data_IF_778259903465
#
_entry.id   IF_778259903465
#
_cell.length_a   1.000
_cell.length_b   1.000
_cell.length_c   1.000
_cell.angle_alpha   90.00
_cell.angle_beta   90.00
_cell.angle_gamma   90.00
#
_symmetry.space_group_name_H-M   'P 1'
#
loop_
_entity.id
_entity.type
_entity.pdbx_description
1 polymer ?
#
# COMPACT_ATOMS: atom_id res chain seq x y z
N UNK A 1 -6.71 19.74 -20.73
CA UNK A 1 -7.48 19.06 -20.36
C UNK A 1 -7.29 18.27 -18.96
N UNK A 2 -7.89 18.79 -17.95
CA UNK A 2 -7.15 17.87 -16.37
C UNK A 2 -8.39 16.69 -16.68
N UNK A 3 -7.56 15.37 -16.96
CA UNK A 3 -8.88 14.63 -16.28
C UNK A 3 -8.48 13.04 -15.92
N UNK A 4 -9.75 13.21 -14.54
CA UNK A 4 -9.41 12.16 -13.96
C UNK A 4 -9.06 11.11 -14.77
N UNK A 5 -8.43 10.27 -14.22
CA UNK A 5 -8.13 8.64 -14.66
C UNK A 5 -8.35 7.65 -14.35
N UNK A 6 -8.67 6.25 -14.23
CA UNK A 6 -8.96 5.35 -13.33
C UNK A 6 -8.11 4.06 -14.38
N UNK A 7 -7.39 3.52 -13.60
CA UNK A 7 -6.72 2.25 -14.22
C UNK A 7 -7.28 0.74 -13.45
N UNK A 8 -7.65 -0.25 -13.71
CA UNK A 8 -8.05 -1.32 -13.42
C UNK A 8 -7.23 -3.06 -13.71
N UNK A 9 -6.92 -3.83 -12.94
CA UNK A 9 -6.31 -5.14 -13.69
C UNK A 9 -7.26 -6.20 -14.17
N UNK A 10 -6.70 -7.34 -14.73
CA UNK A 10 -7.42 -8.18 -15.49
C UNK A 10 -8.61 -8.94 -14.62
N UNK A 11 -8.70 -8.82 -13.14
CA UNK A 11 -9.70 -9.08 -12.24
C UNK A 11 -10.87 -8.51 -11.98
N UNK A 12 -11.12 -6.88 -12.68
CA UNK A 12 -11.46 -5.90 -12.85
C UNK A 12 -11.27 -5.24 -10.98
N UNK A 13 -10.49 -5.18 -10.77
CA UNK A 13 -10.24 -4.55 -9.52
C UNK A 13 -8.90 -3.33 -9.73
N UNK A 14 -9.23 -2.01 -9.10
CA UNK A 14 -9.19 -0.74 -9.37
C UNK A 14 -7.61 -0.57 -8.88
N UNK A 15 -6.41 -0.32 -9.53
CA UNK A 15 -4.48 -0.33 -9.57
C UNK A 15 -4.54 0.98 -9.41
N UNK A 16 -4.85 1.89 -10.05
CA UNK A 16 -4.84 3.53 -9.93
C UNK A 16 -5.65 4.17 -10.07
N UNK A 17 -6.00 5.71 -9.37
CA UNK A 17 -6.61 6.87 -9.29
C UNK A 17 -5.41 7.83 -9.99
N UNK A 18 -5.62 8.22 -10.84
CA UNK A 18 -5.22 9.82 -11.27
C UNK A 18 -6.14 10.76 -10.98
N UNK A 19 -6.29 12.01 -10.44
CA UNK A 19 -6.37 13.14 -10.64
C UNK A 19 -4.92 14.55 -11.34
N UNK A 20 -5.65 15.44 -11.18
CA UNK A 20 -4.62 16.78 -11.70
C UNK A 20 -3.21 16.48 -10.57
N UNK A 21 -3.81 16.15 -9.01
CA UNK A 21 -2.58 16.78 -8.41
C UNK A 21 -2.63 15.43 -7.49
N UNK A 22 -3.26 14.36 -7.88
CA UNK A 22 -2.74 13.11 -6.67
C UNK A 22 -2.69 11.91 -8.03
N UNK A 23 -1.86 11.06 -7.27
CA UNK A 23 -1.60 9.63 -7.83
C UNK A 23 -2.34 9.02 -6.30
N UNK A 24 -3.05 7.98 -6.90
CA UNK A 24 -3.22 6.71 -6.02
C UNK A 24 -2.89 5.49 -6.52
N UNK A 25 -2.13 4.54 -6.16
CA UNK A 25 -2.23 3.35 -6.40
C UNK A 25 -2.28 2.25 -4.96
N UNK A 26 -3.14 0.93 -5.99
CA UNK A 26 -3.58 0.05 -5.02
C UNK A 26 -2.45 -1.40 -4.99
N UNK A 27 -2.91 -2.48 -4.37
CA UNK A 27 -2.70 -3.92 -4.59
C UNK A 27 -3.63 -4.56 -3.90
N UNK A 28 -3.37 -5.94 -4.33
CA UNK A 28 -4.68 -7.17 -3.65
C UNK A 28 -4.03 -8.46 -3.69
N UNK A 29 -4.54 -8.80 -2.86
CA UNK A 29 -3.95 -10.12 -2.48
C UNK A 29 -4.66 -10.96 -3.37
N UNK A 30 -4.20 -12.49 -3.59
CA UNK A 30 -5.08 -13.20 -4.92
C UNK A 30 -6.97 -13.28 -4.29
N UNK A 31 -7.06 -13.44 -2.95
CA UNK A 31 -8.54 -13.35 -2.58
C UNK A 31 -9.23 -11.88 -2.86
N UNK A 32 -8.30 -10.50 -3.45
CA UNK A 32 -9.17 -9.68 -3.81
C UNK A 32 -9.42 -8.83 -3.29
N UNK A 33 -8.36 -8.76 -1.75
CA UNK A 33 -8.83 -7.69 -0.77
C UNK A 33 -7.27 -6.87 -0.29
N UNK A 34 -7.67 -5.76 -0.34
CA UNK A 34 -6.70 -4.58 -0.11
C UNK A 34 -5.29 -5.03 0.89
N UNK A 35 -4.03 -5.42 0.10
CA UNK A 35 -2.67 -4.93 0.82
C UNK A 35 -2.02 -3.33 1.04
N UNK A 36 -2.36 -2.68 0.47
CA UNK A 36 -2.41 -1.31 0.78
C UNK A 36 -2.87 -0.16 -0.62
N UNK A 37 -3.00 1.11 0.03
CA UNK A 37 -3.23 2.28 -0.81
C UNK A 37 -2.31 2.83 -0.77
N UNK A 38 -1.30 3.66 -2.06
CA UNK A 38 -0.16 4.93 -1.61
C UNK A 38 -0.99 5.55 -2.47
N UNK A 39 -0.87 7.34 -1.95
CA UNK A 39 -0.92 8.39 -2.62
C UNK A 39 0.18 9.08 -2.67
N UNK A 40 0.46 9.74 -3.72
CA UNK A 40 1.36 10.82 -3.71
C UNK A 40 1.04 11.78 -4.25
N UNK A 41 1.28 13.28 -4.07
CA UNK A 41 1.33 14.61 -5.05
C UNK A 41 1.73 13.86 -6.71
N UNK A 42 1.47 14.64 -7.94
CA UNK A 42 1.72 14.30 -8.80
C UNK A 42 3.04 15.82 -9.55
N UNK A 43 3.87 14.75 -9.10
CA UNK A 43 5.46 16.34 -9.83
C UNK A 43 4.81 17.04 -11.32
N UNK A 44 5.13 18.11 -10.71
CA UNK A 44 4.95 18.99 -11.82
C UNK A 44 6.08 19.06 -13.09
N UNK A 45 5.65 18.91 -14.05
CA UNK A 45 6.53 18.90 -15.33
C UNK A 45 7.22 20.09 -15.29
N UNK A 46 8.42 19.70 -16.29
CA UNK A 46 9.35 20.74 -15.89
C UNK A 46 10.13 21.47 -14.88
N UNK A 47 9.84 20.62 -13.94
CA UNK A 47 10.86 21.09 -12.87
C UNK A 47 12.22 20.72 -12.72
N UNK A 48 13.45 21.35 -12.31
CA UNK A 48 14.27 20.41 -11.46
C UNK A 48 14.46 19.73 -10.79
N UNK A 49 14.81 18.15 -10.95
CA UNK A 49 14.42 16.92 -10.09
C UNK A 49 14.54 17.37 -8.95
N UNK A 50 15.33 18.08 -8.25
CA UNK A 50 15.60 18.05 -6.37
C UNK A 50 14.14 19.16 -6.33
N UNK A 51 13.96 20.23 -6.94
CA UNK A 51 12.85 20.76 -6.48
C UNK A 51 11.48 20.33 -6.52
N UNK A 52 11.51 19.33 -7.81
CA UNK A 52 10.27 18.74 -8.01
C UNK A 52 10.16 17.39 -7.13
N UNK A 53 11.28 16.97 -6.40
CA UNK A 53 10.85 16.13 -5.45
C UNK A 53 10.12 16.70 -4.11
N UNK A 54 10.82 17.63 -3.44
CA UNK A 54 10.91 18.27 -2.03
C UNK A 54 9.74 18.72 -2.21
N UNK A 55 9.03 19.36 -3.65
CA UNK A 55 7.78 20.13 -3.40
C UNK A 55 6.62 18.61 -3.49
N UNK A 56 6.93 17.72 -4.16
CA UNK A 56 5.74 16.63 -4.26
C UNK A 56 6.28 16.15 -2.35
N UNK A 57 7.05 15.96 -1.87
CA UNK A 57 7.04 15.68 -0.01
C UNK A 57 5.99 16.87 0.27
N UNK A 58 6.47 17.49 0.00
CA UNK A 58 5.75 18.85 1.11
C UNK A 58 4.56 18.85 0.68
N UNK A 59 3.74 18.87 -0.63
CA UNK A 59 2.31 18.80 -0.62
C UNK A 59 2.13 17.43 -0.30
N UNK A 60 2.67 16.09 -0.54
CA UNK A 60 2.10 14.95 0.00
C UNK A 60 1.78 14.97 1.74
N UNK A 61 2.83 15.40 2.46
CA UNK A 61 2.69 15.57 3.64
C UNK A 61 1.63 16.39 4.17
N UNK A 62 1.45 17.81 3.43
CA UNK A 62 0.43 18.78 3.38
C UNK A 62 -1.00 18.14 3.06
N UNK A 63 -0.96 17.45 2.44
CA UNK A 63 -2.50 16.76 1.80
C UNK A 63 -2.94 15.51 2.85
N UNK A 64 -1.78 14.97 3.43
CA UNK A 64 -1.61 13.87 4.39
C UNK A 64 -1.61 12.79 3.27
N UNK A 65 -1.19 12.92 2.16
CA UNK A 65 -0.67 11.66 1.11
C UNK A 65 0.15 10.43 1.76
N UNK A 66 0.14 9.25 1.61
CA UNK A 66 1.24 8.40 1.98
C UNK A 66 0.58 7.00 1.86
N UNK A 67 1.38 5.99 2.42
CA UNK A 67 0.99 4.82 2.54
C UNK A 67 -0.01 4.26 3.68
N UNK A 68 -1.13 3.63 3.22
CA UNK A 68 -1.55 2.73 4.50
C UNK A 68 -1.52 1.30 4.09
N UNK A 69 -1.15 0.54 4.96
CA UNK A 69 -1.52 -1.26 4.82
C UNK A 69 -2.34 -1.41 5.61
N UNK A 70 -2.91 -2.70 5.21
CA UNK A 70 -4.15 -3.21 5.36
C UNK A 70 -3.42 -5.23 5.69
N UNK A 71 -3.94 -5.75 6.72
CA UNK A 71 -3.75 -6.78 7.24
C UNK A 71 -5.27 -7.27 7.47
N UNK A 72 -5.50 -8.83 7.28
CA UNK A 72 -6.55 -9.51 7.04
C UNK A 72 -6.74 -10.84 7.92
N UNK A 73 -7.67 -11.00 8.79
CA UNK A 73 -7.50 -12.65 9.31
C UNK A 73 -8.73 -13.20 8.60
N UNK A 74 -8.76 -14.34 7.72
CA UNK A 74 -9.83 -14.46 6.93
C UNK A 74 -10.15 -13.89 6.25
N UNK A 75 -11.56 -13.76 6.32
CA UNK A 75 -12.19 -12.24 5.30
C UNK A 75 -12.21 -11.12 6.45
N UNK A 76 -12.01 -10.93 7.59
CA UNK A 76 -12.09 -9.81 7.83
C UNK A 76 -11.08 -8.99 8.28
N UNK A 77 -10.90 -7.93 8.48
CA UNK A 77 -10.10 -6.66 8.39
C UNK A 77 -9.17 -6.93 9.60
N UNK A 78 -8.09 -7.44 9.82
CA UNK A 78 -7.51 -7.61 11.34
C UNK A 78 -6.75 -6.03 11.65
N UNK A 79 -6.39 -5.23 10.53
CA UNK A 79 -5.91 -4.38 11.19
C UNK A 79 -5.31 -3.01 9.59
N UNK A 80 -5.54 -1.92 10.44
CA UNK A 80 -4.61 -1.06 9.26
C UNK A 80 -3.51 -0.19 9.97
N UNK A 81 -2.83 0.58 9.04
CA UNK A 81 -1.42 1.26 9.50
C UNK A 81 -0.99 2.01 7.95
N UNK A 82 -1.12 3.17 8.83
CA UNK A 82 -0.35 4.30 7.99
C UNK A 82 1.04 4.49 8.80
N UNK A 83 1.86 5.79 8.34
CA UNK A 83 2.86 6.58 9.28
C UNK A 83 2.83 7.15 10.68
N UNK A 84 1.17 6.82 10.88
CA UNK A 84 1.12 7.51 12.30
C UNK A 84 0.57 6.85 13.24
N UNK A 85 -0.21 5.75 12.76
CA UNK A 85 -1.19 4.95 13.80
C UNK A 85 -1.79 3.90 12.98
N UNK A 86 -1.62 2.87 13.82
CA UNK A 86 -2.03 1.41 13.73
C UNK A 86 -3.74 1.08 14.37
N UNK A 87 -4.71 0.84 13.66
CA UNK A 87 -6.15 0.54 14.00
C UNK A 87 -6.35 -0.46 13.85
N UNK A 88 -6.31 -1.62 15.27
CA UNK A 88 -6.79 -3.37 15.07
C UNK A 88 -8.49 -3.38 15.23
N UNK A 89 -8.68 -4.19 14.47
CA UNK A 89 -10.46 -4.33 14.77
C UNK A 89 -10.52 -6.26 15.12
N UNK A 90 -11.40 -6.30 15.88
CA UNK A 90 -11.49 -7.79 16.62
C UNK A 90 -13.16 -7.97 16.15
N UNK A 91 -13.27 -9.16 15.50
CA UNK A 91 -14.88 -9.71 15.35
C UNK A 91 -15.55 -10.79 15.92
N UNK A 92 -16.44 -10.99 16.28
CA UNK A 92 -16.79 -12.30 16.40
C UNK A 92 -16.39 -13.45 15.36
N UNK A 93 -16.56 -14.65 16.15
CA UNK A 93 -15.95 -15.67 15.20
C UNK A 93 -16.76 -16.18 13.92
N UNK A 94 -16.03 -16.05 12.66
CA UNK A 94 -16.97 -16.50 11.64
C UNK A 94 -18.09 -15.57 11.51
N UNK A 95 -18.44 -14.57 12.12
CA UNK A 95 -18.77 -12.96 11.28
C UNK A 95 -18.41 -11.92 11.35
N UNK A 96 -18.95 -10.86 10.44
CA UNK A 96 -18.51 -9.29 10.67
C UNK A 96 -19.31 -8.75 11.90
N UNK A 97 -19.65 -8.69 13.13
CA UNK A 97 -19.81 -8.18 14.00
C UNK A 97 -18.46 -7.94 14.78
N UNK A 98 -18.82 -6.46 14.53
CA UNK A 98 -17.35 -6.34 15.73
C UNK A 98 -17.30 -6.05 17.66
N UNK A 99 -16.31 -6.51 17.76
CA UNK A 99 -16.24 -6.92 19.15
C UNK A 99 -15.30 -5.59 19.91
N UNK A 100 -14.35 -5.22 19.18
CA UNK A 100 -13.50 -4.41 19.84
C UNK A 100 -12.66 -3.57 18.32
N UNK A 101 -12.59 -2.46 18.92
CA UNK A 101 -11.30 -1.73 17.85
C UNK A 101 -10.63 -1.27 19.16
N UNK A 102 -9.10 -1.23 18.76
CA UNK A 102 -7.66 -0.54 19.44
C UNK A 102 -7.23 -0.08 18.54
N UNK A 103 -6.49 1.59 18.81
CA UNK A 103 -5.79 2.31 18.05
C UNK A 103 -4.37 2.95 19.13
N UNK A 104 -3.54 2.29 18.03
CA UNK A 104 -2.02 2.57 18.92
C UNK A 104 -0.87 3.61 17.63
N UNK A 105 -0.67 4.60 18.39
CA UNK A 105 0.30 5.83 18.02
C UNK A 105 1.98 4.72 17.35
N UNK A 106 1.68 5.18 15.97
CA UNK A 106 2.70 4.67 15.40
C UNK A 106 2.40 3.40 14.26
N UNK A 107 3.30 2.95 12.98
CA UNK A 107 3.18 2.06 12.24
C UNK A 107 3.45 0.77 12.53
N UNK A 108 2.48 -0.59 12.20
CA UNK A 108 2.61 -1.68 12.22
C UNK A 108 4.02 -2.28 11.69
N UNK A 109 4.70 -2.94 12.82
CA UNK A 109 6.03 -3.63 12.66
C UNK A 109 5.72 -5.19 11.52
N UNK A 110 5.86 -4.93 10.30
CA UNK A 110 5.84 -5.97 9.74
C UNK A 110 7.16 -7.02 9.81
N UNK A 111 6.81 -8.72 10.16
CA UNK A 111 8.34 -9.11 10.17
C UNK A 111 8.82 -9.35 8.44
N UNK A 112 10.05 -9.47 8.09
CA UNK A 112 10.47 -9.56 7.07
C UNK A 112 10.29 -10.80 6.54
N UNK A 113 9.91 -10.66 5.44
CA UNK A 113 9.52 -11.56 4.00
C UNK A 113 10.52 -12.81 4.33
N UNK A 114 10.09 -14.32 4.67
CA UNK A 114 11.36 -15.08 4.64
C UNK A 114 11.53 -15.55 3.31
N UNK A 115 12.92 -15.58 2.63
CA UNK A 115 13.24 -15.78 1.20
C UNK A 115 13.23 -17.55 1.29
N UNK A 116 12.47 -18.03 0.21
CA UNK A 116 12.74 -19.46 -0.06
C UNK A 116 13.77 -19.05 -0.44
N UNK A 117 14.74 -20.31 0.27
CA UNK A 117 16.24 -20.96 -0.32
C UNK A 117 15.44 -22.29 -0.79
N UNK A 118 15.87 -21.78 -2.48
CA UNK A 118 15.38 -22.98 -3.06
C UNK A 118 17.39 -24.12 -3.32
N UNK A 119 17.14 -25.13 -2.36
CA UNK A 119 18.52 -25.34 -2.35
C UNK A 119 19.02 -26.54 -4.03
N UNK A 120 19.87 -25.60 -4.40
CA UNK A 120 20.74 -26.45 -5.54
C UNK A 120 20.69 -25.49 -6.84
N UNK A 121 20.23 -24.28 -6.64
CA UNK A 121 20.44 -23.58 -8.09
C UNK A 121 21.35 -22.50 -7.75
N UNK A 122 22.14 -22.00 -8.00
CA UNK A 122 23.01 -20.61 -8.16
C UNK A 122 21.67 -19.56 -8.20
N UNK A 123 21.85 -18.31 -7.22
CA UNK A 123 20.63 -17.58 -6.98
C UNK A 123 20.43 -16.84 -8.58
N UNK A 124 19.54 -17.26 -9.23
CA UNK A 124 18.54 -16.16 -10.21
C UNK A 124 17.69 -15.47 -9.51
N UNK A 125 17.95 -14.17 -9.37
CA UNK A 125 17.58 -12.94 -8.76
C UNK A 125 15.95 -13.00 -9.52
N UNK A 126 15.02 -13.01 -8.34
CA UNK A 126 14.05 -12.76 -8.34
C UNK A 126 13.34 -12.04 -9.54
N UNK A 127 12.68 -12.30 -10.75
CA UNK A 127 12.50 -11.81 -11.99
C UNK A 127 10.97 -10.94 -10.96
N UNK A 128 11.30 -9.54 -10.78
CA UNK A 128 10.61 -8.80 -10.36
C UNK A 128 8.53 -8.52 -10.76
N UNK A 129 8.65 -9.22 -12.03
CA UNK A 129 7.06 -9.42 -12.33
C UNK A 129 6.28 -10.23 -11.87
N UNK A 130 6.34 -10.65 -11.17
CA UNK A 130 6.02 -12.53 -10.80
C UNK A 130 4.85 -12.29 -9.25
N UNK A 131 4.94 -11.43 -8.46
CA UNK A 131 4.73 -11.21 -6.97
C UNK A 131 4.42 -10.17 -6.61
N UNK A 132 3.13 -9.55 -6.14
CA UNK A 132 2.75 -8.71 -5.48
C UNK A 132 3.94 -7.63 -4.66
N UNK A 133 3.90 -6.68 -4.60
CA UNK A 133 5.44 -5.84 -4.46
C UNK A 133 5.45 -6.43 -3.21
N UNK A 134 6.88 -6.73 -2.60
CA UNK A 134 6.72 -6.91 -0.85
C UNK A 134 6.75 -6.10 0.04
N UNK A 135 5.48 -6.28 0.58
CA UNK A 135 4.59 -4.97 0.88
C UNK A 135 6.13 -5.07 2.55
N UNK A 136 7.09 -5.32 2.98
CA UNK A 136 8.01 -4.90 4.29
C UNK A 136 9.07 -4.22 3.49
N UNK A 137 9.41 -4.21 1.69
CA UNK A 137 9.99 -3.33 1.06
C UNK A 137 9.33 -2.01 1.07
N UNK A 138 7.88 -1.95 1.09
CA UNK A 138 7.20 -0.70 0.77
C UNK A 138 7.05 0.11 1.96
N UNK A 139 6.75 -0.83 3.00
CA UNK A 139 6.55 0.11 4.37
C UNK A 139 8.00 0.31 4.93
N UNK A 140 9.24 0.44 4.17
CA UNK A 140 10.48 0.71 4.65
C UNK A 140 10.91 2.00 3.66
N UNK A 141 10.48 2.78 2.84
CA UNK A 141 10.63 3.69 2.42
C UNK A 141 9.96 4.97 3.01
#
# INVERSE_FOLDING_TARGET
>A
MSGSGYEWDHYNRLTSVRSDQVLTQFAYDPLGRRLYKQSSAIRPFNANLQWAEQEQARISKEKNLGITLYGWDGDTLAWESNSQRTTHYVFEPGSFVPLLQATTSGTIRLPRTPVCKVDGMAQMAPSPTRYPPNISAIASA
#
